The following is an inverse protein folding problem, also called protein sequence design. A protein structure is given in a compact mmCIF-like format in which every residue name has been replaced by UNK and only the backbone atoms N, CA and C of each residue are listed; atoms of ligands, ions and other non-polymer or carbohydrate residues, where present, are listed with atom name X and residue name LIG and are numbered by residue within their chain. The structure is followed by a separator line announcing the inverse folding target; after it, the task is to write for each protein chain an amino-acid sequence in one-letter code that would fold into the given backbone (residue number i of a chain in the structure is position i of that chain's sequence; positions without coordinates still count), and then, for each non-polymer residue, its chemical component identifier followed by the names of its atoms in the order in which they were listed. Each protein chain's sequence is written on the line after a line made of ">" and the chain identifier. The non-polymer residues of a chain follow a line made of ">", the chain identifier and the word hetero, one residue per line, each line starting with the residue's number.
data_IF_291461229709
#
_entry.id   IF_291461229709
#
_cell.length_a   1.000
_cell.length_b   1.000
_cell.length_c   1.000
_cell.angle_alpha   90.00
_cell.angle_beta   90.00
_cell.angle_gamma   90.00
#
_symmetry.space_group_name_H-M   'P 1'
#
loop_
_entity.id
_entity.type
_entity.pdbx_description
1 polymer ?
#
# COMPACT_ATOMS: atom_id res chain seq x y z
N UNK A 1 15.33 -26.10 -22.63
CA UNK A 1 15.82 -24.86 -22.95
C UNK A 1 15.47 -23.31 -22.40
N UNK A 2 16.35 -22.88 -21.21
CA UNK A 2 16.05 -21.93 -20.52
C UNK A 2 15.45 -20.57 -22.03
N UNK A 3 14.35 -20.13 -21.13
CA UNK A 3 13.74 -19.18 -21.96
C UNK A 3 14.75 -17.85 -21.95
N UNK A 4 15.04 -17.53 -22.58
CA UNK A 4 15.66 -16.09 -23.13
C UNK A 4 14.66 -14.79 -22.96
N UNK A 5 13.27 -15.08 -22.79
CA UNK A 5 12.31 -13.86 -22.94
C UNK A 5 11.17 -14.07 -22.22
N UNK A 6 10.81 -13.66 -21.02
CA UNK A 6 9.87 -13.46 -19.94
C UNK A 6 8.79 -12.50 -20.41
N UNK A 7 7.74 -13.01 -20.82
CA UNK A 7 6.57 -12.02 -21.59
C UNK A 7 5.49 -11.98 -19.96
N UNK A 8 5.41 -10.89 -19.23
CA UNK A 8 4.24 -10.81 -18.52
C UNK A 8 3.21 -9.68 -18.79
N UNK A 9 1.89 -10.36 -19.00
CA UNK A 9 1.06 -9.14 -18.85
C UNK A 9 0.27 -8.59 -17.35
N UNK A 10 0.36 -7.54 -16.90
CA UNK A 10 0.72 -7.10 -15.78
C UNK A 10 -0.83 -6.59 -15.69
N UNK A 11 -2.51 -7.46 -15.21
CA UNK A 11 -3.80 -6.63 -14.82
C UNK A 11 -3.57 -5.75 -14.08
N UNK A 12 -3.08 -4.56 -13.86
CA UNK A 12 -3.46 -3.40 -12.94
C UNK A 12 -4.19 -2.35 -13.06
N UNK A 13 -5.08 -1.14 -12.05
CA UNK A 13 -5.35 0.37 -12.24
C UNK A 13 -4.11 0.84 -13.58
N UNK A 14 -4.40 1.68 -14.01
CA UNK A 14 -3.14 2.28 -14.73
C UNK A 14 -2.57 3.26 -13.56
N UNK A 15 -1.20 3.57 -13.96
CA UNK A 15 -0.22 4.15 -12.58
C UNK A 15 -1.06 5.68 -12.76
N UNK A 16 -0.77 6.01 -11.33
CA UNK A 16 -0.85 7.58 -10.67
C UNK A 16 -0.54 7.46 -9.40
N UNK A 17 -0.13 8.58 -8.83
CA UNK A 17 0.27 9.09 -7.69
C UNK A 17 -0.90 8.83 -6.56
N UNK A 18 -2.18 8.97 -6.71
CA UNK A 18 -2.89 8.50 -5.87
C UNK A 18 -3.52 7.21 -6.05
N UNK A 19 -3.59 6.52 -4.53
CA UNK A 19 -3.52 4.73 -4.17
C UNK A 19 -2.73 4.01 -4.44
N UNK A 20 -2.80 3.21 -3.45
CA UNK A 20 -1.44 2.54 -3.49
C UNK A 20 -1.31 1.06 -4.57
N UNK A 21 -2.27 0.75 -5.11
CA UNK A 21 -2.71 -0.03 -6.07
C UNK A 21 -1.61 0.29 -7.43
N UNK A 22 -1.97 1.76 -7.55
CA UNK A 22 -1.45 2.44 -8.69
C UNK A 22 -0.40 2.95 -8.70
N UNK A 23 0.34 3.42 -7.40
CA UNK A 23 1.72 3.63 -6.95
C UNK A 23 2.93 2.47 -7.45
N UNK A 24 1.94 1.09 -6.88
CA UNK A 24 2.68 -0.40 -7.04
C UNK A 24 2.40 0.03 -8.28
N UNK A 25 1.93 -0.15 -9.43
CA UNK A 25 1.68 -0.48 -10.57
C UNK A 25 3.19 0.53 -11.22
N UNK A 26 2.78 1.67 -11.55
CA UNK A 26 4.14 2.77 -12.02
C UNK A 26 5.10 1.93 -11.39
N UNK A 27 5.48 1.62 -10.06
CA UNK A 27 6.86 1.09 -10.06
C UNK A 27 7.49 -0.45 -10.14
N UNK A 28 6.47 -0.98 -10.82
CA UNK A 28 6.53 -2.32 -11.28
C UNK A 28 6.85 -1.60 -13.07
N UNK A 29 6.05 -1.32 -13.28
CA UNK A 29 6.65 -0.69 -15.17
C UNK A 29 7.56 0.06 -15.22
N UNK A 30 8.15 1.25 -14.24
CA UNK A 30 9.16 1.88 -14.26
C UNK A 30 10.48 0.86 -13.88
N UNK A 31 10.08 0.10 -13.01
CA UNK A 31 11.58 -0.83 -12.65
C UNK A 31 11.99 -1.69 -13.72
N UNK A 32 10.94 -2.80 -14.57
CA UNK A 32 11.50 -3.62 -15.65
C UNK A 32 11.80 -2.97 -16.63
N UNK A 33 11.09 -1.60 -17.15
CA UNK A 33 11.13 -0.98 -18.09
C UNK A 33 13.20 -0.50 -17.94
N UNK A 34 13.49 -0.07 -17.16
CA UNK A 34 14.60 0.30 -16.90
C UNK A 34 15.97 -0.58 -16.37
N UNK A 35 15.13 -2.07 -16.11
CA UNK A 35 16.01 -3.32 -16.07
C UNK A 35 15.34 -4.29 -17.16
N UNK A 36 15.21 -3.96 -18.09
CA UNK A 36 14.49 -5.49 -18.91
C UNK A 36 15.44 -6.48 -19.29
N UNK A 37 16.50 -7.00 -18.23
CA UNK A 37 17.30 -7.52 -18.56
C UNK A 37 18.00 -8.11 -16.94
N UNK A 38 17.71 -8.61 -16.30
CA UNK A 38 18.26 -9.30 -14.91
C UNK A 38 18.61 -10.77 -15.32
N UNK A 39 19.79 -11.33 -14.55
CA UNK A 39 20.44 -12.61 -14.88
C UNK A 39 20.46 -13.13 -16.11
N UNK A 40 20.77 -12.47 -17.12
CA UNK A 40 20.62 -12.67 -18.40
C UNK A 40 19.58 -13.23 -18.90
N UNK A 41 18.06 -12.72 -18.24
CA UNK A 41 16.68 -12.90 -18.76
C UNK A 41 16.17 -12.18 -19.21
N UNK A 42 15.73 -11.93 -20.69
CA UNK A 42 14.63 -10.70 -20.68
C UNK A 42 13.23 -10.51 -20.03
N UNK A 43 12.84 -9.45 -19.59
CA UNK A 43 11.98 -9.32 -19.10
C UNK A 43 10.52 -8.53 -19.91
N UNK A 44 9.57 -8.36 -20.58
CA UNK A 44 8.80 -7.36 -20.96
C UNK A 44 7.33 -7.40 -19.88
N UNK A 45 6.89 -6.39 -19.54
CA UNK A 45 5.87 -6.25 -18.88
C UNK A 45 4.77 -5.58 -19.95
N UNK A 46 3.69 -5.90 -20.74
CA UNK A 46 2.60 -5.35 -20.90
C UNK A 46 1.63 -4.65 -20.04
N UNK A 47 0.78 -3.73 -19.98
CA UNK A 47 -0.38 -3.34 -18.74
C UNK A 47 -1.25 -3.81 -19.62
N UNK A 48 -2.45 -4.83 -18.69
CA UNK A 48 -3.74 -4.79 -19.02
C UNK A 48 -4.33 -3.86 -18.21
N UNK A 49 -5.25 -2.97 -18.31
CA UNK A 49 -5.73 -2.13 -17.51
C UNK A 49 -7.19 -1.86 -16.71
N UNK A 50 -7.43 -2.19 -16.07
CA UNK A 50 -8.60 -2.42 -14.99
C UNK A 50 -9.31 -1.08 -14.62
N UNK A 51 -8.20 0.58 -15.11
CA UNK A 51 -8.70 1.49 -14.90
C UNK A 51 -10.18 1.29 -15.28
N UNK A 52 -11.17 2.26 -14.77
CA UNK A 52 -12.58 2.18 -14.82
C UNK A 52 -12.67 3.70 -16.85
N UNK A 53 -13.32 2.90 -17.59
CA UNK A 53 -13.42 3.91 -18.76
C UNK A 53 -13.71 5.04 -18.79
N UNK A 54 -14.38 5.67 -17.56
CA UNK A 54 -15.13 6.79 -17.26
C UNK A 54 -14.55 7.44 -16.07
N UNK A 55 -14.14 8.65 -15.45
CA UNK A 55 -14.09 8.79 -14.66
C UNK A 55 -15.27 8.87 -13.47
N UNK A 56 -15.07 8.89 -12.30
CA UNK A 56 -16.39 8.71 -11.74
C UNK A 56 -16.34 9.87 -10.55
N UNK A 57 -16.96 10.90 -11.18
CA UNK A 57 -16.81 11.99 -10.58
C UNK A 57 -18.74 11.84 -9.36
N UNK A 58 -18.63 12.64 -8.28
CA UNK A 58 -19.95 12.58 -7.65
C UNK A 58 -20.90 13.17 -8.84
N UNK A 59 -20.82 14.11 -9.64
CA UNK A 59 -21.65 14.94 -10.96
C UNK A 59 -22.42 13.26 -11.41
N UNK A 60 -21.90 12.60 -11.88
CA UNK A 60 -22.33 11.18 -12.71
C UNK A 60 -23.93 10.52 -11.93
N UNK A 61 -25.06 10.76 -12.79
CA UNK A 61 -26.18 9.98 -11.98
C UNK A 61 -25.88 8.40 -12.05
N UNK A 62 -26.59 7.70 -10.90
CA UNK A 62 -26.19 6.56 -10.83
C UNK A 62 -26.58 5.32 -11.85
N UNK A 63 -27.31 5.66 -12.57
CA UNK A 63 -28.00 4.85 -13.27
C UNK A 63 -26.41 4.50 -14.57
N UNK A 64 -25.74 5.98 -14.93
CA UNK A 64 -24.57 6.38 -15.69
C UNK A 64 -23.55 5.43 -15.38
N UNK A 65 -23.35 5.39 -13.72
CA UNK A 65 -22.28 4.65 -12.79
C UNK A 65 -22.46 3.14 -13.18
N UNK A 66 -23.79 2.81 -12.92
CA UNK A 66 -24.23 1.07 -13.58
C UNK A 66 -23.76 0.88 -14.91
N UNK A 67 -24.76 1.72 -15.52
CA UNK A 67 -24.07 1.43 -17.14
C UNK A 67 -22.62 1.18 -17.69
N UNK A 68 -21.77 2.47 -16.77
CA UNK A 68 -20.40 2.03 -17.19
C UNK A 68 -19.58 0.93 -16.42
N UNK A 69 -20.21 0.69 -15.25
CA UNK A 69 -19.87 -0.81 -14.33
C UNK A 69 -19.79 -1.90 -15.11
N UNK A 70 -21.14 -2.26 -15.79
CA UNK A 70 -21.72 -3.31 -16.66
C UNK A 70 -21.21 -3.75 -18.25
N UNK A 71 -20.84 -2.69 -18.50
CA UNK A 71 -19.89 -2.46 -19.51
C UNK A 71 -18.68 -2.78 -19.53
N UNK A 72 -17.25 -2.17 -18.57
CA UNK A 72 -16.28 -2.56 -18.07
C UNK A 72 -16.36 -4.21 -17.50
N UNK A 73 -17.40 -4.44 -16.69
CA UNK A 73 -17.10 -5.75 -16.24
C UNK A 73 -17.46 -6.85 -17.67
N UNK A 74 -18.25 -6.64 -18.27
CA UNK A 74 -18.39 -7.67 -19.66
C UNK A 74 -17.25 -7.62 -20.78
N UNK A 75 -16.70 -6.23 -20.92
CA UNK A 75 -16.09 -5.90 -22.46
C UNK A 75 -14.71 -6.24 -21.90
N UNK A 76 -14.28 -6.14 -20.48
CA UNK A 76 -12.55 -6.38 -20.26
C UNK A 76 -12.63 -8.09 -20.37
N UNK A 77 -13.29 -8.93 -19.94
CA UNK A 77 -12.83 -10.31 -20.72
C UNK A 77 -12.94 -10.80 -22.07
N UNK A 78 -13.66 -9.80 -22.46
CA UNK A 78 -13.13 -10.25 -24.37
C UNK A 78 -12.35 -9.40 -24.53
N UNK A 79 -11.60 -8.46 -24.26
CA UNK A 79 -10.54 -7.36 -24.69
C UNK A 79 -9.39 -8.30 -24.05
N UNK A 80 -9.50 -9.34 -22.65
CA UNK A 80 -8.48 -10.15 -22.73
C UNK A 80 -7.98 -11.29 -23.57
N UNK A 81 -9.46 -12.27 -23.49
CA UNK A 81 -9.45 -13.00 -24.34
C UNK A 81 -8.69 -12.86 -25.93
N UNK A 82 -9.06 -11.47 -26.50
CA UNK A 82 -8.28 -11.12 -27.79
C UNK A 82 -6.38 -10.95 -27.48
N UNK A 83 -6.33 -10.11 -26.87
CA UNK A 83 -5.34 -9.62 -26.37
C UNK A 83 -4.07 -11.41 -26.06
N UNK A 84 -4.73 -12.18 -25.44
CA UNK A 84 -4.06 -13.20 -25.40
C UNK A 84 -3.83 -14.66 -26.64
N UNK A 85 -4.98 -14.48 -27.29
CA UNK A 85 -5.27 -15.40 -28.53
C UNK A 85 -4.05 -14.26 -29.61
N UNK A 86 -3.85 -12.77 -29.59
CA UNK A 86 -3.09 -12.28 -30.37
C UNK A 86 -1.58 -12.26 -30.13
N UNK A 87 -1.23 -12.09 -28.81
CA UNK A 87 0.37 -11.77 -28.15
C UNK A 87 0.24 -13.12 -27.69
N UNK A 88 1.56 -13.91 -27.26
CA UNK A 88 1.78 -14.73 -26.11
C UNK A 88 2.60 -14.25 -24.99
N UNK A 89 1.73 -14.52 -23.84
CA UNK A 89 2.55 -14.20 -22.87
C UNK A 89 2.45 -15.82 -21.92
N UNK A 90 3.78 -15.38 -20.91
CA UNK A 90 3.80 -16.25 -20.05
C UNK A 90 3.15 -16.71 -18.84
N UNK A 91 3.26 -15.31 -18.48
CA UNK A 91 2.30 -14.99 -16.77
C UNK A 91 1.52 -13.27 -17.09
N UNK A 92 0.13 -14.52 -16.62
CA UNK A 92 -0.57 -12.75 -16.64
C UNK A 92 -0.54 -12.80 -14.42
N UNK A 93 -0.20 -11.75 -14.41
CA UNK A 93 0.11 -11.29 -12.99
C UNK A 93 -1.23 -9.96 -13.06
N UNK A 94 -2.27 -10.64 -12.07
CA UNK A 94 -3.31 -9.92 -11.93
C UNK A 94 -3.27 -9.55 -10.42
N UNK A 95 -3.74 -7.89 -10.11
CA UNK A 95 -3.58 -7.53 -8.68
C UNK A 95 -5.24 -7.34 -8.91
N UNK A 96 -5.68 -8.07 -7.53
CA UNK A 96 -6.98 -8.10 -6.63
C UNK A 96 -6.97 -7.27 -5.41
N UNK A 97 -8.38 -6.39 -5.54
CA UNK A 97 -8.51 -6.06 -3.78
C UNK A 97 -9.98 -6.31 -3.51
N UNK A 98 -10.31 -7.81 -4.14
CA UNK A 98 -11.35 -8.66 -3.03
C UNK A 98 -12.60 -7.58 -3.70
N UNK A 99 -14.04 -8.36 -2.92
CA UNK A 99 -15.46 -7.63 -2.84
C UNK A 99 -15.54 -8.20 -4.42
N UNK A 100 -16.40 -7.16 -5.08
CA UNK A 100 -17.45 -7.98 -6.23
C UNK A 100 -16.42 -8.26 -7.33
N UNK A 101 -14.99 -7.65 -7.43
CA UNK A 101 -14.00 -7.69 -8.18
C UNK A 101 -13.61 -8.92 -8.25
N UNK A 102 -13.94 -10.07 -7.52
CA UNK A 102 -13.69 -11.75 -7.44
C UNK A 102 -14.09 -12.34 -8.39
N UNK A 103 -15.09 -12.01 -9.07
CA UNK A 103 -16.03 -12.29 -9.91
C UNK A 103 -15.49 -12.23 -11.67
N UNK A 104 -14.74 -11.06 -11.65
CA UNK A 104 -14.18 -10.66 -12.95
C UNK A 104 -12.73 -11.62 -12.81
N UNK A 105 -12.57 -11.63 -11.70
CA UNK A 105 -10.99 -12.39 -11.70
C UNK A 105 -11.04 -13.82 -11.57
N UNK A 106 -12.21 -14.39 -11.02
CA UNK A 106 -11.97 -15.65 -11.36
C UNK A 106 -12.27 -16.15 -13.45
N UNK A 107 -12.83 -14.98 -13.76
CA UNK A 107 -13.35 -15.15 -15.43
C UNK A 107 -11.99 -14.70 -16.03
N UNK A 108 -11.08 -14.63 -15.41
CA UNK A 108 -9.74 -13.82 -16.00
C UNK A 108 -9.04 -15.14 -16.06
N UNK A 109 -9.24 -15.58 -15.09
CA UNK A 109 -8.57 -17.03 -14.66
C UNK A 109 -8.09 -17.94 -15.56
N UNK A 110 -10.06 -18.65 -15.62
CA UNK A 110 -10.12 -19.22 -16.55
C UNK A 110 -10.18 -19.07 -18.21
N UNK A 111 -9.61 -17.80 -18.61
CA UNK A 111 -9.66 -17.45 -20.16
C UNK A 111 -7.79 -17.59 -19.88
N UNK A 112 -6.89 -16.92 -18.90
CA UNK A 112 -5.75 -17.69 -19.15
C UNK A 112 -5.54 -19.03 -19.41
N UNK A 113 -6.30 -19.97 -18.53
CA UNK A 113 -6.19 -21.39 -18.94
C UNK A 113 -6.53 -21.84 -20.08
N UNK A 114 -7.44 -21.08 -20.90
CA UNK A 114 -7.65 -21.51 -22.25
C UNK A 114 -6.17 -21.69 -22.98
N UNK A 115 -5.54 -20.39 -23.06
CA UNK A 115 -4.36 -20.06 -23.65
C UNK A 115 -3.09 -20.57 -22.98
N UNK A 116 -3.18 -21.67 -22.12
CA UNK A 116 -2.16 -21.60 -21.36
C UNK A 116 -1.24 -20.59 -20.59
N UNK A 117 -1.74 -19.57 -20.24
CA UNK A 117 -1.15 -18.75 -19.44
C UNK A 117 -0.90 -18.92 -18.43
N UNK A 118 0.31 -18.77 -17.28
CA UNK A 118 0.17 -18.83 -16.07
C UNK A 118 -0.39 -17.62 -15.07
N UNK A 119 -0.78 -18.22 -14.14
CA UNK A 119 -1.62 -17.02 -12.92
C UNK A 119 -1.04 -16.73 -12.06
N UNK A 120 -0.86 -15.33 -11.97
CA UNK A 120 -0.39 -14.79 -10.43
C UNK A 120 -1.79 -14.02 -9.60
N UNK A 121 -1.62 -14.19 -8.69
CA UNK A 121 -3.02 -13.17 -7.97
C UNK A 121 -2.15 -12.40 -6.77
N UNK A 122 -2.26 -11.14 -6.83
CA UNK A 122 -1.72 -10.01 -6.07
C UNK A 122 -3.03 -9.52 -5.15
N UNK A 123 -3.18 -10.28 -3.81
CA UNK A 123 -4.08 -9.48 -3.48
C UNK A 123 -3.37 -8.14 -2.30
N UNK A 124 -4.32 -6.91 -2.86
CA UNK A 124 -3.68 -5.60 -2.28
C UNK A 124 -4.34 -5.28 -0.77
N UNK A 125 -4.69 -6.19 -0.23
CA UNK A 125 -5.34 -6.02 1.34
C UNK A 125 -5.23 -6.87 2.02
N UNK A 126 -5.10 -6.26 3.64
CA UNK A 126 -4.77 -7.19 4.43
C UNK A 126 -5.87 -7.81 5.54
N UNK A 127 -7.56 -7.74 4.85
CA UNK A 127 -8.44 -8.30 5.47
C UNK A 127 -8.49 -10.14 5.02
N UNK A 128 -7.58 -10.49 4.47
CA UNK A 128 -7.65 -12.16 4.36
C UNK A 128 -8.30 -12.84 5.62
N UNK A 129 -7.56 -12.35 6.50
CA UNK A 129 -8.20 -14.20 7.44
C UNK A 129 -9.55 -13.47 8.21
N UNK A 130 -9.45 -12.34 7.88
CA UNK A 130 -11.41 -12.07 8.61
C UNK A 130 -12.65 -12.34 6.96
N UNK A 131 -12.17 -12.71 6.10
CA UNK A 131 -12.58 -13.38 4.95
C UNK A 131 -12.76 -14.87 4.91
N UNK A 132 -11.70 -14.91 4.97
CA UNK A 132 -11.52 -16.65 5.60
C UNK A 132 -12.42 -17.56 6.37
N UNK A 133 -12.88 -16.39 7.92
CA UNK A 133 -13.87 -16.88 8.69
C UNK A 133 -15.57 -16.68 8.42
N UNK A 134 -15.35 -15.84 7.61
CA UNK A 134 -16.77 -15.72 6.84
C UNK A 134 -17.50 -16.74 6.49
N UNK A 135 -18.95 -16.80 6.08
CA UNK A 135 -19.25 -17.82 5.30
C UNK A 135 -20.15 -17.22 4.46
N UNK A 136 -20.04 -15.80 3.45
CA UNK A 136 -20.68 -15.72 2.82
C UNK A 136 -20.08 -15.48 1.31
N UNK A 137 -20.75 -14.83 0.30
CA UNK A 137 -20.08 -15.29 -0.59
C UNK A 137 -18.96 -14.50 -1.06
N UNK A 138 -18.33 -13.17 -0.43
CA UNK A 138 -16.98 -12.83 -0.53
C UNK A 138 -16.17 -13.90 -0.36
N UNK A 139 -16.06 -14.45 0.29
CA UNK A 139 -15.58 -16.02 1.29
C UNK A 139 -15.22 -17.24 0.23
N UNK A 140 -16.64 -17.08 -0.63
CA UNK A 140 -16.90 -18.19 -1.56
C UNK A 140 -16.10 -18.08 -2.46
N UNK A 141 -16.01 -17.29 -3.11
CA UNK A 141 -15.32 -16.55 -4.70
C UNK A 141 -14.08 -16.35 -4.23
N UNK A 142 -13.53 -15.57 -3.29
CA UNK A 142 -12.23 -15.75 -2.50
C UNK A 142 -11.38 -17.18 -2.75
N UNK A 143 -12.03 -17.58 -2.06
CA UNK A 143 -11.59 -19.41 -2.07
C UNK A 143 -11.64 -20.06 -3.22
N UNK A 144 -12.89 -19.66 -4.11
CA UNK A 144 -12.56 -20.17 -5.50
C UNK A 144 -11.33 -19.21 -6.38
N UNK A 145 -11.23 -18.35 -6.01
CA UNK A 145 -9.78 -17.56 -6.99
C UNK A 145 -8.46 -18.26 -6.41
N UNK A 146 -8.59 -18.48 -5.44
CA UNK A 146 -7.23 -19.25 -4.78
C UNK A 146 -6.76 -20.27 -5.14
N UNK A 147 -7.83 -21.28 -5.21
CA UNK A 147 -8.27 -22.63 -5.68
C UNK A 147 -7.37 -22.70 -7.08
N UNK A 148 -8.26 -21.76 -7.84
CA UNK A 148 -7.69 -22.11 -9.28
C UNK A 148 -6.91 -21.45 -9.83
N UNK A 149 -5.60 -19.91 -8.98
CA UNK A 149 -4.62 -19.59 -9.83
C UNK A 149 -3.60 -20.73 -9.33
N UNK A 150 -2.17 -20.52 -10.15
CA UNK A 150 -0.89 -21.02 -10.14
C UNK A 150 -0.11 -20.37 -9.23
N UNK A 151 -0.55 -19.18 -8.88
CA UNK A 151 0.49 -18.60 -7.63
C UNK A 151 -0.50 -17.17 -6.64
N UNK A 152 -0.33 -17.24 -5.67
CA UNK A 152 -0.86 -15.97 -4.80
C UNK A 152 0.20 -15.02 -3.96
N UNK A 153 -0.42 -14.12 -4.08
CA UNK A 153 0.95 -13.05 -3.44
C UNK A 153 0.14 -12.32 -2.42
N UNK A 154 0.32 -12.24 -1.39
CA UNK A 154 -0.18 -11.29 0.20
C UNK A 154 0.88 -10.12 0.45
N UNK A 155 0.36 -9.38 1.18
CA UNK A 155 1.47 -8.39 1.16
C UNK A 155 1.87 -8.39 2.91
N UNK A 156 1.27 -9.51 3.32
CA UNK A 156 1.41 -9.23 5.24
C UNK A 156 1.54 -10.94 5.39
N UNK A 157 2.34 -11.31 6.79
CA UNK A 157 2.74 -12.47 7.54
C UNK A 157 0.75 -13.10 8.10
N UNK A 158 0.15 -12.06 8.38
CA UNK A 158 -1.20 -12.45 9.15
C UNK A 158 -1.96 -13.13 7.61
N UNK A 159 -2.36 -12.82 6.94
CA UNK A 159 -2.66 -13.23 5.29
C UNK A 159 -1.87 -14.22 5.23
N UNK A 160 -0.75 -14.40 4.52
CA UNK A 160 0.56 -15.67 4.58
C UNK A 160 -0.33 -17.02 5.94
N UNK A 161 -0.01 -16.66 6.61
CA UNK A 161 -0.51 -17.80 7.71
C UNK A 161 -1.70 -18.09 7.59
N UNK A 162 -2.83 -17.43 7.42
CA UNK A 162 -4.25 -17.69 7.45
C UNK A 162 -4.37 -18.56 6.00
N UNK A 163 -3.46 -18.29 4.84
CA UNK A 163 -3.36 -19.16 3.88
C UNK A 163 -3.04 -20.59 3.68
N UNK A 164 -1.57 -20.69 4.26
CA UNK A 164 -0.46 -21.66 4.28
C UNK A 164 -1.70 -23.02 4.53
N UNK A 165 -2.92 -23.43 5.74
CA UNK A 165 -3.21 -24.30 6.25
C UNK A 165 -3.39 -24.87 4.59
N UNK A 166 -4.09 -24.25 3.52
CA UNK A 166 -4.73 -24.45 2.91
C UNK A 166 -3.81 -25.00 1.14
N UNK A 167 -3.01 -24.21 0.74
CA UNK A 167 -2.56 -23.22 -0.14
C UNK A 167 -0.62 -23.27 0.11
N UNK A 168 -0.28 -23.98 0.79
CA UNK A 168 1.20 -23.69 1.72
C UNK A 168 1.92 -23.83 0.19
N UNK A 169 2.18 -24.26 -0.53
CA UNK A 169 3.00 -24.28 -2.29
C UNK A 169 2.55 -22.81 -3.00
N UNK A 170 1.68 -22.66 -2.78
CA UNK A 170 1.43 -21.54 -4.13
C UNK A 170 1.61 -19.94 -3.53
N UNK A 171 1.22 -19.59 -2.20
CA UNK A 171 1.19 -18.27 -1.10
C UNK A 171 3.06 -18.39 -1.25
N UNK A 172 3.04 -16.68 -1.21
CA UNK A 172 4.33 -16.25 -1.06
C UNK A 172 3.85 -14.43 -0.54
N UNK A 173 4.87 -14.06 0.56
CA UNK A 173 4.64 -12.84 0.89
C UNK A 173 5.18 -11.94 0.16
N UNK A 174 4.77 -11.06 -0.50
CA UNK A 174 5.68 -9.52 -0.69
C UNK A 174 5.10 -8.17 -0.58
N UNK A 175 5.51 -7.50 0.04
CA UNK A 175 4.81 -6.52 0.30
C UNK A 175 5.30 -5.45 -0.58
N UNK A 176 4.79 -4.29 -0.46
CA UNK A 176 5.22 -3.14 -1.62
C UNK A 176 6.07 -2.60 -1.44
N UNK A 177 6.60 -2.06 -2.47
CA UNK A 177 8.11 -1.34 -2.29
C UNK A 177 7.80 0.64 -2.20
N UNK A 178 9.23 0.96 -1.93
CA UNK A 178 8.75 2.43 -2.16
C UNK A 178 9.32 3.26 -2.93
N UNK A 179 9.43 4.13 -3.91
CA UNK A 179 10.08 4.39 -4.61
C UNK A 179 11.47 5.52 -4.77
N UNK A 180 12.39 5.03 -5.16
CA UNK A 180 13.72 5.41 -5.56
C UNK A 180 14.10 6.68 -5.16
N UNK A 181 13.05 7.61 -5.66
CA UNK A 181 13.28 8.79 -6.00
C UNK A 181 13.19 9.58 -4.05
N UNK A 182 12.59 9.08 -3.23
CA UNK A 182 12.87 8.75 -1.97
C UNK A 182 14.25 8.85 -1.34
N UNK A 183 15.02 7.85 -1.92
CA UNK A 183 16.59 7.67 -1.76
C UNK A 183 17.27 8.95 -1.85
N UNK A 184 17.13 10.13 -2.95
CA UNK A 184 17.45 10.69 -3.38
C UNK A 184 16.96 12.47 -2.21
N UNK A 185 16.23 12.40 -1.95
CA UNK A 185 15.92 13.25 -0.80
C UNK A 185 16.62 13.19 0.50
N UNK A 186 16.52 11.94 1.12
CA UNK A 186 16.98 11.64 2.22
C UNK A 186 18.30 11.81 2.89
N UNK A 187 19.41 12.40 1.76
CA UNK A 187 20.94 12.19 2.61
C UNK A 187 21.18 12.91 3.95
N UNK A 188 20.98 14.08 4.39
CA UNK A 188 21.03 14.53 5.52
C UNK A 188 19.82 14.50 6.69
N UNK A 189 20.22 13.68 7.82
CA UNK A 189 19.38 13.96 9.09
C UNK A 189 19.52 14.93 10.07
N UNK A 190 20.59 15.83 9.48
CA UNK A 190 20.72 17.43 10.57
C UNK A 190 19.78 18.19 9.97
N UNK A 191 18.86 18.24 9.71
CA UNK A 191 17.52 19.29 9.45
C UNK A 191 16.28 18.57 9.97
N UNK A 192 16.01 17.71 11.65
CA UNK A 192 14.74 17.63 11.87
C UNK A 192 14.52 18.95 12.67
N UNK A 193 13.22 19.27 12.08
CA UNK A 193 12.95 20.58 12.99
C UNK A 193 12.17 19.69 14.53
N UNK A 194 12.72 20.15 15.58
CA UNK A 194 12.29 19.77 17.46
C UNK A 194 10.61 20.25 16.99
N UNK A 195 10.11 19.27 17.87
CA UNK A 195 8.25 19.59 18.19
C UNK A 195 8.07 19.15 16.89
N UNK A 196 8.42 18.87 15.78
CA UNK A 196 7.15 19.10 14.13
C UNK A 196 6.97 17.75 14.44
N UNK A 197 5.67 17.43 14.04
CA UNK A 197 4.97 16.13 14.22
C UNK A 197 4.28 15.98 12.40
N UNK A 198 4.40 15.33 11.51
CA UNK A 198 3.46 15.17 10.95
C UNK A 198 2.65 13.68 10.87
N UNK A 199 1.45 14.15 10.17
CA UNK A 199 0.90 13.07 9.70
C UNK A 199 0.50 13.49 7.78
N UNK A 200 0.41 12.12 7.35
CA UNK A 200 0.63 11.88 5.96
C UNK A 200 -0.76 10.58 5.75
N UNK A 201 -1.80 11.11 5.40
CA UNK A 201 -3.32 10.41 4.45
C UNK A 201 -4.15 11.21 4.57
N UNK A 202 -5.79 10.33 3.77
CA UNK A 202 -6.46 10.74 3.80
C UNK A 202 -7.47 11.26 5.28
N UNK A 203 -7.92 12.59 5.21
CA UNK A 203 -8.31 13.42 6.33
C UNK A 203 -9.59 12.52 6.95
N UNK A 204 -9.41 11.01 6.53
CA UNK A 204 -10.84 10.34 7.38
C UNK A 204 -10.74 10.40 7.91
N UNK A 205 -12.08 9.67 9.12
CA UNK A 205 -11.88 9.11 10.40
C UNK A 205 -11.69 7.72 10.52
N UNK A 206 -11.25 6.93 9.18
CA UNK A 206 -10.68 5.58 9.58
C UNK A 206 -8.93 5.99 9.50
N UNK A 207 -8.46 7.11 9.02
CA UNK A 207 -6.98 7.44 9.40
C UNK A 207 -6.50 7.69 10.46
N UNK A 208 -7.73 7.98 11.80
CA UNK A 208 -7.72 8.36 13.20
C UNK A 208 -7.32 9.75 13.42
N UNK A 209 -7.59 10.40 12.36
CA UNK A 209 -7.31 11.92 12.19
C UNK A 209 -7.88 12.84 13.76
N UNK A 210 -9.20 12.06 13.53
CA UNK A 210 -9.84 12.77 15.17
C UNK A 210 -8.96 12.56 16.32
N UNK A 211 -8.74 11.11 16.50
CA UNK A 211 -7.44 11.07 17.46
C UNK A 211 -6.53 11.52 17.48
N UNK A 212 -5.51 11.75 16.33
CA UNK A 212 -4.98 12.48 16.24
C UNK A 212 -4.97 14.27 16.77
N UNK A 213 -5.76 14.83 16.62
CA UNK A 213 -6.43 16.22 16.67
C UNK A 213 -6.47 16.09 18.60
N UNK A 214 -7.17 15.48 18.70
CA UNK A 214 -7.45 15.16 20.36
C UNK A 214 -5.77 15.15 21.10
N UNK A 215 -5.02 13.97 21.04
CA UNK A 215 -3.73 13.95 21.30
C UNK A 215 -3.00 14.98 21.26
N UNK A 216 -3.11 15.98 20.37
CA UNK A 216 -2.25 17.18 20.29
C UNK A 216 -2.52 18.33 20.54
N UNK A 217 -4.18 18.65 20.58
CA UNK A 217 -4.68 20.18 20.92
C UNK A 217 -3.98 20.81 22.32
N UNK A 218 -3.93 20.27 23.22
CA UNK A 218 -3.31 20.91 24.35
C UNK A 218 -1.94 20.93 24.57
N UNK A 219 -0.90 19.96 24.13
CA UNK A 219 0.51 20.00 23.98
C UNK A 219 0.88 21.30 23.58
N UNK A 220 1.99 22.53 24.44
CA UNK A 220 2.41 22.80 24.61
C UNK A 220 3.55 23.16 22.64
N UNK A 221 4.05 24.08 22.59
CA UNK A 221 5.21 24.26 21.17
C UNK A 221 5.61 22.99 20.67
N UNK A 222 4.12 22.26 20.12
CA UNK A 222 4.41 21.16 18.89
C UNK A 222 4.17 22.22 17.36
N UNK A 223 4.45 21.27 16.80
CA UNK A 223 3.97 22.02 15.02
C UNK A 223 3.54 20.83 14.26
N UNK A 224 2.01 20.51 14.64
CA UNK A 224 1.17 19.71 13.77
C UNK A 224 1.27 20.08 12.06
N UNK A 225 1.86 19.02 11.21
CA UNK A 225 1.50 19.50 9.37
C UNK A 225 0.74 18.15 9.28
N UNK A 226 -0.23 18.27 8.82
CA UNK A 226 -1.30 17.40 7.72
C UNK A 226 -1.52 17.82 6.60
N UNK A 227 -0.91 16.23 5.88
CA UNK A 227 -0.96 16.00 4.24
C UNK A 227 -1.77 15.34 3.98
N UNK A 228 -2.53 15.98 2.85
CA UNK A 228 -3.24 14.91 1.94
C UNK A 228 -4.63 14.77 1.66
N UNK A 229 -5.24 14.06 0.78
CA UNK A 229 -6.48 15.03 0.91
C UNK A 229 -7.78 14.86 1.56
N UNK A 230 -8.83 15.69 1.51
CA UNK A 230 -10.19 15.53 2.22
C UNK A 230 -11.32 16.29 1.52
N UNK A 231 -12.63 15.84 1.58
CA UNK A 231 -13.68 16.52 0.98
C UNK A 231 -14.39 17.44 2.37
N UNK A 232 -14.70 18.25 1.68
CA UNK A 232 -15.61 19.75 2.49
C UNK A 232 -16.42 19.20 3.90
N UNK A 233 -16.52 17.70 3.74
CA UNK A 233 -16.98 17.27 5.33
C UNK A 233 -16.13 17.28 6.29
N UNK A 234 -15.25 16.06 5.80
CA UNK A 234 -13.79 16.08 6.66
C UNK A 234 -13.30 17.26 7.39
N UNK A 235 -13.41 18.01 6.07
CA UNK A 235 -12.54 19.95 6.61
C UNK A 235 -13.47 20.27 7.60
N UNK A 236 -14.68 20.19 7.54
CA UNK A 236 -15.55 21.15 8.45
C UNK A 236 -15.79 20.41 10.03
N UNK A 237 -15.64 19.31 9.64
CA UNK A 237 -15.34 18.05 11.04
C UNK A 237 -13.89 18.34 12.06
N UNK A 238 -12.92 18.71 10.95
CA UNK A 238 -11.30 19.27 11.66
C UNK A 238 -11.17 20.56 12.03
N UNK A 239 -12.47 21.52 11.39
CA UNK A 239 -11.90 22.98 11.75
C UNK A 239 -12.96 23.35 12.94
N UNK A 240 -14.16 22.01 13.57
CA UNK A 240 -15.25 22.38 14.38
C UNK A 240 -14.44 21.88 15.53
N UNK A 241 -13.60 20.71 15.27
CA UNK A 241 -12.65 20.95 16.38
C UNK A 241 -11.73 21.35 16.50
N UNK A 242 -10.90 22.06 15.85
CA UNK A 242 -9.89 23.22 16.03
C UNK A 242 -10.74 24.54 16.59
N UNK A 243 -11.34 24.93 16.46
CA UNK A 243 -12.81 25.72 17.21
C UNK A 243 -13.01 25.23 18.36
N UNK A 244 -13.31 24.07 18.65
CA UNK A 244 -13.86 23.88 20.00
C UNK A 244 -12.81 23.77 21.00
N UNK A 245 -11.72 23.15 20.26
CA UNK A 245 -10.78 22.75 21.38
C UNK A 245 -9.13 23.59 20.81
N UNK A 246 -9.10 24.80 21.16
CA UNK A 246 -7.80 25.52 20.76
C UNK A 246 -6.59 24.96 21.03
N UNK A 247 -6.04 24.98 19.91
CA UNK A 247 -4.53 24.22 19.89
C UNK A 247 -3.24 25.56 20.94
N UNK A 248 -2.39 24.65 21.53
CA UNK A 248 -1.53 25.01 22.41
C UNK A 248 -0.02 25.36 21.75
N UNK A 249 -0.28 24.70 20.50
CA UNK A 249 1.40 24.77 19.76
C UNK A 249 0.05 25.38 18.32
N UNK A 250 0.88 24.94 16.93
CA UNK A 250 0.82 24.93 15.64
C UNK A 250 -0.24 24.01 14.58
N UNK A 251 -1.29 24.21 13.95
CA UNK A 251 -1.40 23.41 13.15
C UNK A 251 -1.74 23.98 12.02
N UNK A 252 -1.11 23.03 10.91
CA UNK A 252 -1.10 23.37 9.63
C UNK A 252 -2.23 22.42 8.90
N UNK A 253 -2.93 22.68 8.19
CA UNK A 253 -3.85 21.70 7.00
C UNK A 253 -3.20 22.27 5.54
N UNK A 254 -2.20 20.96 5.52
CA UNK A 254 -1.55 21.28 4.20
C UNK A 254 -2.17 20.61 3.06
N UNK A 255 -3.25 20.27 2.95
CA UNK A 255 -3.91 19.21 1.53
C UNK A 255 -2.72 18.90 1.15
N UNK A 256 -3.64 18.25 -0.06
CA UNK A 256 -2.80 17.65 -0.96
C UNK A 256 -1.27 18.11 -1.47
N UNK A 257 -0.04 17.44 -1.87
CA UNK A 257 1.22 17.99 -1.85
C UNK A 257 1.82 16.64 -2.60
N UNK A 258 2.66 16.79 -3.80
CA UNK A 258 3.72 16.40 -4.25
C UNK A 258 4.40 15.51 -3.36
N UNK A 259 4.85 14.29 -4.34
CA UNK A 259 5.32 13.64 -2.99
C UNK A 259 6.75 13.92 -2.38
N UNK A 260 7.10 14.07 -3.09
CA UNK A 260 8.94 14.87 -2.98
C UNK A 260 8.64 16.23 -1.83
N UNK A 261 7.50 16.87 -2.13
CA UNK A 261 7.34 17.68 -1.04
C UNK A 261 6.80 16.73 0.44
N UNK A 262 6.02 15.96 0.53
CA UNK A 262 5.96 15.20 1.68
C UNK A 262 7.48 14.33 1.99
N UNK A 263 8.45 13.58 1.26
CA UNK A 263 9.66 13.30 1.73
C UNK A 263 10.52 14.11 2.69
N UNK A 264 10.22 15.18 2.08
CA UNK A 264 11.05 16.24 2.70
C UNK A 264 10.54 16.61 3.60
N UNK A 265 9.43 16.98 3.81
CA UNK A 265 8.57 16.68 5.11
C UNK A 265 8.91 15.97 6.49
N UNK A 266 8.67 14.42 5.69
CA UNK A 266 9.09 13.39 6.30
C UNK A 266 10.90 13.67 7.01
N UNK A 267 11.66 14.04 6.20
CA UNK A 267 12.88 13.93 6.26
C UNK A 267 13.24 15.16 7.35
N UNK A 268 12.53 16.01 7.63
CA UNK A 268 12.64 17.44 8.75
C UNK A 268 11.54 16.96 9.96
N UNK A 269 10.63 15.89 10.25
CA UNK A 269 9.53 16.12 10.92
C UNK A 269 10.88 15.21 12.12
N UNK A 270 10.45 15.44 13.15
CA UNK A 270 10.74 15.04 14.56
C UNK A 270 9.97 13.55 14.73
N UNK A 271 8.71 13.74 14.48
CA UNK A 271 7.95 12.60 14.83
C UNK A 271 6.92 12.48 13.78
N UNK A 272 6.38 11.06 12.87
CA UNK A 272 5.23 11.01 12.10
C UNK A 272 4.37 9.67 12.70
N UNK A 273 3.02 10.49 12.92
CA UNK A 273 2.14 9.93 13.51
C UNK A 273 0.72 9.15 12.18
N UNK A 274 0.41 8.39 12.26
CA UNK A 274 -0.58 7.42 11.98
C UNK A 274 -1.51 6.88 12.60
N UNK A 275 -2.46 7.14 13.25
CA UNK A 275 -3.35 5.98 14.24
C UNK A 275 -4.40 5.72 13.43
N UNK A 276 -4.30 4.90 12.39
CA UNK A 276 -4.96 4.51 11.81
C UNK A 276 -5.93 3.18 11.99
N UNK A 277 -7.30 2.94 11.78
CA UNK A 277 -7.90 1.75 12.56
C UNK A 277 -8.17 0.72 11.12
N UNK A 278 -7.77 0.62 10.52
CA UNK A 278 -6.92 -0.67 9.20
C UNK A 278 -6.34 0.30 7.93
N UNK A 279 -5.86 -0.74 7.77
CA UNK A 279 -4.21 -0.82 6.50
C UNK A 279 -4.21 -2.35 5.79
N UNK A 280 -3.68 -2.53 4.67
CA UNK A 280 -3.28 -3.46 4.18
C UNK A 280 -1.57 -3.22 4.69
N UNK A 281 -0.83 -2.80 4.07
CA UNK A 281 0.33 -2.43 3.65
C UNK A 281 0.61 -1.09 3.20
N UNK A 282 0.67 -0.61 4.33
CA UNK A 282 0.56 1.40 4.20
C UNK A 282 1.99 1.99 3.49
N UNK A 283 2.14 2.42 2.58
CA UNK A 283 3.05 2.83 1.85
C UNK A 283 3.90 4.00 2.55
N UNK A 284 2.64 4.90 3.39
CA UNK A 284 2.99 6.15 4.21
C UNK A 284 3.94 5.39 5.14
N UNK A 285 3.73 4.41 5.32
CA UNK A 285 4.81 4.21 7.25
C UNK A 285 5.78 3.64 6.57
N UNK A 286 6.22 2.99 5.26
CA UNK A 286 7.57 2.56 4.52
C UNK A 286 8.02 3.71 4.35
N UNK A 287 7.31 5.01 3.34
CA UNK A 287 8.38 6.24 3.58
C UNK A 287 8.85 6.57 4.62
N UNK A 288 7.92 7.08 5.80
CA UNK A 288 8.22 7.36 7.19
C UNK A 288 9.31 6.26 7.62
N UNK A 289 9.63 5.19 7.70
CA UNK A 289 10.97 4.46 7.45
C UNK A 289 12.19 5.01 7.39
N UNK A 290 11.71 4.71 5.48
CA UNK A 290 12.85 5.28 4.59
C UNK A 290 13.66 6.61 4.98
N UNK A 291 12.27 7.53 5.01
CA UNK A 291 13.06 8.48 5.86
C UNK A 291 14.02 8.83 7.25
N UNK A 292 13.48 7.46 7.78
CA UNK A 292 14.30 7.43 9.33
C UNK A 292 13.69 8.51 10.31
N UNK A 293 12.17 8.58 9.81
CA UNK A 293 11.48 9.78 10.91
C UNK A 293 10.83 8.80 12.30
N UNK A 294 10.83 8.95 13.25
CA UNK A 294 10.53 8.12 14.82
C UNK A 294 8.92 8.22 14.17
N UNK A 295 8.42 6.92 14.44
CA UNK A 295 6.65 6.43 13.79
C UNK A 295 6.16 6.19 14.98
N UNK A 296 5.19 6.67 15.22
CA UNK A 296 3.79 6.08 16.23
C UNK A 296 2.68 6.06 15.16
N UNK A 297 2.50 4.63 15.36
CA UNK A 297 1.05 3.83 14.50
C UNK A 297 -0.07 2.83 15.61
N UNK A 298 -0.61 2.06 14.63
CA UNK A 298 -1.54 1.29 15.33
C UNK A 298 -1.13 -0.10 14.80
N UNK A 299 -1.06 -1.32 15.56
CA UNK A 299 -1.24 -2.19 15.28
C UNK A 299 -2.22 -3.20 14.14
N UNK A 300 -2.20 -2.48 13.05
CA UNK A 300 -3.55 -3.03 11.99
C UNK A 300 -2.89 -3.33 10.75
N UNK A 301 -2.98 -4.45 10.20
CA UNK A 301 -2.65 -4.95 8.62
C UNK A 301 -1.26 -5.10 9.38
N UNK A 302 -0.61 -4.72 8.07
CA UNK A 302 1.22 -4.92 8.19
C UNK A 302 1.97 -4.18 8.95
N UNK A 303 1.38 -2.81 9.42
CA UNK A 303 1.75 -1.88 10.72
C UNK A 303 3.09 -3.05 11.54
N UNK A 304 2.15 -3.56 12.07
CA UNK A 304 3.13 -3.71 13.35
C UNK A 304 4.06 -4.90 13.16
N UNK A 305 4.46 -5.57 11.66
CA UNK A 305 5.56 -6.32 11.14
C UNK A 305 6.10 -5.25 10.53
N UNK A 306 5.60 -4.44 10.22
CA UNK A 306 6.70 -3.48 9.44
C UNK A 306 7.61 -2.93 10.51
N UNK A 307 7.17 -2.60 11.90
CA UNK A 307 7.79 -1.62 12.88
C UNK A 307 7.99 -2.38 14.07
N UNK A 308 8.28 -3.91 13.73
CA UNK A 308 9.22 -4.72 14.57
C UNK A 308 10.27 -5.60 13.80
N UNK A 309 11.54 -6.28 14.58
CA UNK A 309 12.56 -6.90 14.03
C UNK A 309 12.75 -8.00 15.14
N UNK A 310 13.45 -9.11 14.94
CA UNK A 310 13.72 -10.29 15.62
C UNK A 310 15.04 -9.30 16.95
N UNK A 311 15.45 -8.10 16.92
CA UNK A 311 16.09 -6.99 17.39
C UNK A 311 15.26 -6.21 18.23
N UNK A 312 14.06 -6.06 18.04
CA UNK A 312 13.10 -5.41 18.65
C UNK A 312 12.12 -4.47 18.12
N UNK A 313 11.61 -3.16 18.82
CA UNK A 313 10.96 -2.54 18.41
C UNK A 313 11.80 -1.24 16.97
N UNK A 314 10.83 -0.88 16.30
CA UNK A 314 11.52 -0.25 15.26
C UNK A 314 10.22 1.46 15.07
N UNK A 315 9.23 1.40 15.93
CA UNK A 315 8.20 2.35 15.98
C UNK A 315 7.64 1.91 17.09
N UNK A 316 6.37 2.81 17.61
CA UNK A 316 5.76 2.60 18.39
C UNK A 316 4.39 2.32 17.99
N UNK A 317 3.49 1.56 18.62
CA UNK A 317 2.46 0.96 18.41
C UNK A 317 1.51 1.61 19.78
N UNK A 318 0.39 2.27 19.27
CA UNK A 318 -0.75 2.44 20.18
C UNK A 318 -2.10 2.29 19.69
N UNK A 319 -2.99 1.44 21.05
CA UNK A 319 -4.10 1.12 20.83
C UNK A 319 -5.30 1.48 19.60
N UNK A 320 -5.91 1.18 18.51
CA UNK A 320 -6.58 2.19 17.77
C UNK A 320 -7.93 2.79 18.39
N UNK A 321 -8.25 3.86 18.16
CA UNK A 321 -9.00 4.74 18.87
C UNK A 321 -9.12 4.89 20.21
N UNK A 322 -7.73 5.30 20.62
CA UNK A 322 -7.33 5.43 21.90
C UNK A 322 -6.29 7.29 21.82
N UNK A 323 -6.55 8.32 21.73
CA UNK A 323 -6.27 9.36 21.81
C UNK A 323 -5.36 9.81 22.91
N UNK A 324 -5.62 9.14 24.32
CA UNK A 324 -4.99 9.29 25.15
C UNK A 324 -3.69 8.17 25.08
N UNK A 325 -3.43 7.20 25.08
CA UNK A 325 -2.31 6.81 24.92
C UNK A 325 -1.41 7.06 23.84
N UNK A 326 -2.04 7.59 22.31
CA UNK A 326 -1.58 8.29 21.70
C UNK A 326 -1.04 9.85 22.18
N UNK A 327 -1.27 10.30 22.89
CA UNK A 327 -1.19 11.74 23.57
C UNK A 327 0.52 11.28 24.47
N UNK A 328 0.34 10.32 25.67
CA UNK A 328 1.16 9.69 26.26
C UNK A 328 2.24 9.42 25.77
N UNK A 329 2.64 8.82 24.59
CA UNK A 329 3.41 8.13 23.59
C UNK A 329 4.43 9.13 22.95
N UNK A 330 3.36 10.31 22.07
CA UNK A 330 3.75 11.64 21.47
C UNK A 330 4.57 12.05 22.68
N UNK A 331 3.94 12.48 24.24
CA UNK A 331 4.77 13.05 24.75
C UNK A 331 6.60 12.86 25.28
N UNK A 332 6.36 11.42 25.27
CA UNK A 332 7.33 10.04 25.60
C UNK A 332 8.31 10.39 24.19
N UNK A 333 7.93 10.67 22.95
CA UNK A 333 8.63 10.44 21.99
C UNK A 333 9.23 11.92 21.84
N UNK A 334 9.10 12.90 22.44
CA UNK A 334 9.17 14.35 22.09
C UNK A 334 10.11 14.66 24.05
N UNK A 335 9.85 14.07 24.65
CA UNK A 335 10.90 13.67 25.70
C UNK A 335 11.72 13.16 25.72
N UNK A 336 11.83 11.96 24.98
CA UNK A 336 12.94 11.10 24.67
C UNK A 336 13.63 11.39 23.41
N UNK A 337 13.62 12.25 22.97
CA UNK A 337 14.14 12.20 21.27
C UNK A 337 14.96 12.02 20.61
N UNK A 338 16.54 11.41 21.39
CA UNK A 338 17.59 10.70 20.78
C UNK A 338 17.14 9.32 20.74
N UNK A 339 16.26 8.70 21.75
CA UNK A 339 16.19 7.17 21.78
C UNK A 339 15.08 6.80 20.41
N UNK A 340 14.26 7.79 20.54
CA UNK A 340 12.76 8.05 19.18
C UNK A 340 13.77 8.39 17.70
N UNK A 341 14.67 9.05 17.96
CA UNK A 341 15.66 9.20 16.46
C UNK A 341 15.87 8.11 16.45
N UNK A 342 16.59 7.33 16.85
CA UNK A 342 17.54 5.94 16.95
C UNK A 342 16.69 4.73 16.26
N UNK A 343 15.42 4.72 16.77
CA UNK A 343 14.39 3.79 16.46
C UNK A 343 14.00 4.39 14.65
N UNK A 344 13.94 5.31 14.32
CA UNK A 344 13.61 5.64 13.16
C UNK A 344 15.12 5.46 12.13
N UNK A 345 16.16 5.68 12.92
CA UNK A 345 17.41 4.79 11.83
C UNK A 345 17.41 3.40 11.69
N UNK A 346 17.01 2.98 13.17
CA UNK A 346 16.76 1.43 12.44
C UNK A 346 15.74 1.06 11.68
N UNK A 347 14.67 1.39 11.60
CA UNK A 347 13.31 1.69 10.72
C UNK A 347 14.04 1.60 9.48
N UNK A 348 14.70 2.94 9.21
CA UNK A 348 14.98 3.42 7.79
C UNK A 348 16.22 2.03 7.41
N UNK A 349 16.82 1.45 8.09
CA UNK A 349 17.74 0.49 7.85
C UNK A 349 16.89 -0.78 6.98
N UNK A 350 16.14 -1.44 8.34
CA UNK A 350 14.86 -2.27 7.72
C UNK A 350 14.21 -1.87 6.36
N UNK A 351 14.04 -0.99 6.27
CA UNK A 351 12.96 -0.33 5.05
C UNK A 351 14.10 -0.41 3.79
N UNK A 352 15.32 -0.06 3.78
CA UNK A 352 16.26 -0.18 2.94
C UNK A 352 16.08 -1.26 2.22
N UNK A 353 16.78 -2.40 3.30
CA UNK A 353 17.04 -3.61 3.26
C UNK A 353 15.95 -4.74 2.67
N UNK A 354 14.55 -4.12 3.09
CA UNK A 354 13.22 -5.22 2.83
C UNK A 354 12.05 -4.32 1.96
N UNK A 355 12.17 -3.08 1.51
CA UNK A 355 11.31 -2.92 1.01
C UNK A 355 11.68 -1.88 -0.29
N UNK A 356 12.73 -1.51 -0.31
CA UNK A 356 13.43 -0.87 -1.69
C UNK A 356 13.34 -1.71 -3.11
N UNK A 357 12.88 -0.66 -4.01
CA UNK A 357 11.90 -1.24 -5.67
C UNK A 357 13.34 -2.08 -5.93
N UNK A 358 14.67 -2.09 -5.47
CA UNK A 358 15.40 -3.06 -5.89
C UNK A 358 15.22 -4.89 -5.31
N UNK A 359 15.22 -4.58 -4.13
CA UNK A 359 14.72 -5.65 -3.42
C UNK A 359 13.30 -6.36 -3.95
N UNK A 360 12.19 -5.70 -3.60
CA UNK A 360 11.10 -6.06 -4.37
C UNK A 360 10.69 -6.78 -5.41
N UNK A 361 11.08 -6.02 -6.38
CA UNK A 361 11.27 -6.39 -7.77
C UNK A 361 11.87 -7.65 -8.00
N UNK A 362 13.40 -7.71 -7.68
CA UNK A 362 14.18 -8.90 -7.58
C UNK A 362 13.53 -10.22 -7.20
N UNK A 363 12.63 -10.20 -6.02
CA UNK A 363 12.02 -11.05 -5.38
C UNK A 363 10.93 -11.34 -6.32
N UNK A 364 10.05 -10.01 -6.80
CA UNK A 364 9.29 -10.26 -7.56
C UNK A 364 9.34 -11.02 -8.90
N UNK A 365 10.68 -10.79 -9.68
CA UNK A 365 11.12 -11.35 -11.18
C UNK A 365 11.57 -13.08 -10.51
N UNK A 366 12.13 -13.41 -9.24
CA UNK A 366 12.39 -14.75 -9.05
C UNK A 366 10.67 -15.35 -8.74
N UNK A 367 9.73 -14.93 -8.60
CA UNK A 367 8.81 -15.26 -8.71
C UNK A 367 7.80 -15.90 -9.99
N UNK A 368 8.07 -15.18 -11.00
CA UNK A 368 7.89 -14.99 -12.19
C UNK A 368 8.49 -16.23 -13.05
N UNK A 369 10.32 -16.64 -12.38
CA UNK A 369 10.90 -17.70 -12.87
C UNK A 369 10.13 -18.81 -11.86
N UNK A 370 10.09 -18.51 -11.25
CA UNK A 370 9.49 -19.82 -10.47
C UNK A 370 8.22 -20.55 -10.79
N UNK A 371 7.00 -19.67 -11.45
CA UNK A 371 5.60 -20.34 -11.93
C UNK A 371 5.85 -20.65 -13.29
N UNK A 372 6.89 -20.08 -14.32
CA UNK A 372 7.34 -20.78 -15.21
C UNK A 372 7.42 -22.13 -15.55
N UNK A 373 8.44 -22.34 -14.11
CA UNK A 373 9.40 -23.78 -14.61
C UNK A 373 8.00 -24.61 -13.40
N UNK A 374 7.32 -24.41 -13.00
CA UNK A 374 6.39 -25.33 -12.64
C UNK A 374 5.57 -25.74 -13.74
#
# INVERSE_FOLDING_TARGET
>A
MKKNIVRVLLCSQSPSNNGGVRVWCGTVLSYFKKHAEIDDISIKIDLFSTTRSVSMTNLLPWYIKLYVDIKDFWFKPFKLFFQLARYNYDIFHMVSVGGQGLIRDILFVYICRLFKVKTIIHFHFGRIPEILKKNDIESYLFKKVIRIADRIIVLDQKSKNALMPFYDKKVIKLGNPFSDDLLNICVSQERRIKRKIIFVGHMVKTKGIMELLEACYDIEGISLYIYGPSNAQEEADVNQFIIKHPFKGEINICGLKPLNIIYEEMCSADLFVLPTYTEGFPYVIMEAMACGCPIISTPVGAIEEMLTSDEGILGYLVPVKDSHSLKERILYCLANRNESLLLGEKARKKALNCFSSDVMMKKLFSQYLKVINC
#
